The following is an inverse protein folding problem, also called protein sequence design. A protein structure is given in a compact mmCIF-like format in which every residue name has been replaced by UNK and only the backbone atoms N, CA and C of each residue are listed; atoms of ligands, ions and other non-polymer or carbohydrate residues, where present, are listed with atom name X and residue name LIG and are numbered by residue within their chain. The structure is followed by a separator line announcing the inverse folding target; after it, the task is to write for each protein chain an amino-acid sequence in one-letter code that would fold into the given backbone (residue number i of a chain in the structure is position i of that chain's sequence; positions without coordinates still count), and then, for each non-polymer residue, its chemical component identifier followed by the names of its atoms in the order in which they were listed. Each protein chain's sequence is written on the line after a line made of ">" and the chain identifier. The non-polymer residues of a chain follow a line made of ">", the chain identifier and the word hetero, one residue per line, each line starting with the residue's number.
data_IF_950843620948
#
_entry.id   IF_950843620948
#
_cell.length_a   1.000
_cell.length_b   1.000
_cell.length_c   1.000
_cell.angle_alpha   90.00
_cell.angle_beta   90.00
_cell.angle_gamma   90.00
#
_symmetry.space_group_name_H-M   'P 1'
#
loop_
_entity.id
_entity.type
_entity.pdbx_description
1 polymer ?
#
# COMPACT_ATOMS: atom_id res chain seq x y z
N UNK A 1 15.50 7.92 -22.61
CA UNK A 1 15.26 8.53 -24.05
C UNK A 1 13.74 8.82 -23.16
N UNK A 2 12.89 9.65 -23.52
CA UNK A 2 11.81 10.51 -23.17
C UNK A 2 10.80 9.70 -24.33
N UNK A 3 9.69 9.33 -24.33
CA UNK A 3 8.70 9.38 -25.11
C UNK A 3 7.36 10.25 -24.91
N UNK A 4 7.25 10.87 -25.96
CA UNK A 4 5.69 11.52 -25.99
C UNK A 4 4.77 10.61 -26.37
N UNK A 5 3.72 10.43 -25.44
CA UNK A 5 2.26 9.86 -24.97
C UNK A 5 1.79 10.96 -25.19
N UNK A 6 0.01 10.95 -26.12
CA UNK A 6 -0.59 11.92 -25.65
C UNK A 6 -2.07 11.21 -24.83
N UNK A 7 -2.74 11.74 -23.70
CA UNK A 7 -3.87 10.99 -23.23
C UNK A 7 -4.82 11.93 -23.26
N UNK A 8 -5.96 11.49 -23.04
CA UNK A 8 -7.02 12.19 -22.31
C UNK A 8 -7.34 12.25 -21.15
N UNK A 9 -7.05 13.40 -20.62
CA UNK A 9 -7.34 13.84 -19.19
C UNK A 9 -8.30 14.49 -19.24
N UNK A 10 -8.98 14.66 -17.94
CA UNK A 10 -10.00 15.30 -17.49
C UNK A 10 -9.68 16.73 -17.04
N UNK A 11 -10.93 17.84 -17.33
CA UNK A 11 -9.98 19.33 -17.49
C UNK A 11 -9.72 19.54 -15.75
N UNK A 12 -10.35 19.21 -15.06
CA UNK A 12 -10.40 19.34 -12.94
C UNK A 12 -8.33 18.84 -13.14
N UNK A 13 -8.26 17.69 -13.96
CA UNK A 13 -6.73 16.83 -13.47
C UNK A 13 -6.37 18.39 -14.22
N UNK A 14 -6.00 18.46 -15.64
CA UNK A 14 -5.42 19.49 -16.07
C UNK A 14 -4.98 20.30 -15.38
N UNK A 15 -6.32 21.26 -14.99
CA UNK A 15 -6.45 22.38 -13.69
C UNK A 15 -5.28 22.12 -12.94
N UNK A 16 -5.24 20.75 -11.92
CA UNK A 16 -4.32 20.42 -11.20
C UNK A 16 -2.96 20.15 -11.19
N UNK A 17 -2.89 20.13 -12.59
CA UNK A 17 -1.61 19.44 -12.94
C UNK A 17 -0.71 21.58 -13.13
N UNK A 18 -1.31 21.97 -13.81
CA UNK A 18 -1.14 23.12 -14.25
C UNK A 18 -0.93 24.30 -12.90
N UNK A 19 -1.99 24.37 -12.00
CA UNK A 19 -1.63 25.17 -11.03
C UNK A 19 -0.31 24.26 -9.69
N UNK A 20 0.18 22.92 -10.10
CA UNK A 20 0.65 22.30 -9.38
C UNK A 20 2.12 21.60 -9.44
N UNK A 21 2.55 22.55 -10.97
CA UNK A 21 3.68 21.95 -11.77
C UNK A 21 4.96 23.14 -11.49
N UNK A 22 4.01 24.37 -10.65
CA UNK A 22 5.34 25.23 -10.14
C UNK A 22 6.33 25.82 -11.51
N UNK A 23 7.61 25.91 -11.27
CA UNK A 23 8.36 26.01 -12.49
C UNK A 23 8.86 25.01 -13.21
N UNK A 24 8.45 23.36 -13.31
CA UNK A 24 8.55 22.24 -13.77
C UNK A 24 7.38 22.35 -14.67
N UNK A 25 8.08 21.35 -16.04
CA UNK A 25 7.00 21.22 -17.40
C UNK A 25 5.82 20.28 -16.72
N UNK A 26 4.78 20.39 -17.14
CA UNK A 26 3.44 19.76 -16.80
C UNK A 26 3.53 18.13 -17.27
N UNK A 27 4.26 17.80 -17.88
CA UNK A 27 5.13 16.49 -18.64
C UNK A 27 5.93 15.82 -17.38
N UNK A 28 6.39 16.70 -16.78
CA UNK A 28 7.14 16.14 -15.16
C UNK A 28 6.23 16.14 -14.10
N UNK A 29 5.73 17.01 -14.16
CA UNK A 29 4.27 17.17 -12.96
C UNK A 29 3.35 15.82 -12.91
N UNK A 30 3.08 15.23 -14.54
CA UNK A 30 2.37 13.96 -14.98
C UNK A 30 3.31 12.74 -14.15
N UNK A 31 4.24 13.24 -14.95
CA UNK A 31 5.05 11.74 -14.52
C UNK A 31 5.40 11.68 -13.07
N UNK A 32 5.37 12.78 -12.50
CA UNK A 32 5.81 12.16 -10.87
C UNK A 32 4.38 11.86 -10.27
N UNK A 33 3.46 12.54 -10.67
CA UNK A 33 2.06 12.01 -10.02
C UNK A 33 1.50 10.71 -10.15
N UNK A 34 2.11 10.60 -11.53
CA UNK A 34 1.90 8.35 -12.00
C UNK A 34 2.72 7.59 -11.31
N UNK A 35 4.31 8.28 -11.15
CA UNK A 35 4.76 7.52 -10.29
C UNK A 35 4.20 7.24 -8.47
N UNK A 36 3.27 8.44 -8.19
CA UNK A 36 2.74 8.51 -6.73
C UNK A 36 1.63 7.38 -6.86
N UNK A 37 1.04 7.40 -8.06
CA UNK A 37 -0.13 6.51 -8.41
C UNK A 37 0.17 4.90 -8.29
N UNK A 38 1.22 4.63 -9.27
CA UNK A 38 2.28 3.96 -8.90
C UNK A 38 2.42 2.71 -7.78
N UNK A 39 3.15 3.67 -7.11
CA UNK A 39 3.01 3.37 -5.51
C UNK A 39 2.26 2.79 -4.77
N UNK A 40 1.39 3.88 -4.65
CA UNK A 40 0.02 4.07 -3.81
C UNK A 40 -0.45 2.43 -4.33
N UNK A 41 -0.85 1.81 -5.67
CA UNK A 41 -1.38 0.60 -6.06
C UNK A 41 -0.75 -0.46 -5.60
N UNK A 42 0.69 -0.51 -5.34
CA UNK A 42 1.02 -1.60 -4.89
C UNK A 42 1.16 -1.40 -3.45
N UNK A 43 1.01 -0.63 -2.52
CA UNK A 43 0.80 -0.70 -1.24
C UNK A 43 -0.37 -1.23 -0.85
N UNK A 44 -1.28 -0.20 -1.95
CA UNK A 44 -2.64 -0.96 -1.53
C UNK A 44 -2.67 -2.56 -2.27
N UNK A 45 -2.69 -2.97 -3.10
CA UNK A 45 -2.21 -4.91 -3.34
C UNK A 45 -1.35 -5.52 -2.25
N UNK A 46 -0.66 -4.85 -1.71
CA UNK A 46 0.01 -5.41 -0.67
C UNK A 46 -0.38 -5.51 1.11
N UNK A 47 -1.50 -4.22 1.12
CA UNK A 47 -2.85 -4.43 2.52
C UNK A 47 -3.59 -5.51 2.10
N UNK A 48 -4.36 -6.07 0.58
CA UNK A 48 -4.88 -6.54 0.39
C UNK A 48 -4.22 -8.02 0.96
N UNK A 49 -3.37 -8.25 0.32
CA UNK A 49 -2.55 -9.24 0.35
C UNK A 49 -2.08 -9.46 1.76
N UNK A 50 -2.12 -9.07 2.62
CA UNK A 50 -2.18 -9.19 4.23
C UNK A 50 -3.04 -9.34 4.99
N UNK A 51 -3.97 -8.57 4.39
CA UNK A 51 -5.24 -9.13 4.97
C UNK A 51 -5.68 -9.96 5.11
N UNK A 52 -5.85 -10.67 3.77
CA UNK A 52 -5.97 -12.68 2.82
C UNK A 52 -5.02 -13.26 4.07
N UNK A 53 -4.02 -12.52 3.82
CA UNK A 53 -3.24 -13.71 5.07
C UNK A 53 -3.35 -13.73 6.38
N UNK A 54 -3.31 -12.78 6.76
CA UNK A 54 -3.93 -12.39 8.45
C UNK A 54 -5.32 -13.00 8.43
N UNK A 55 -6.35 -13.14 7.88
CA UNK A 55 -7.64 -13.67 7.94
C UNK A 55 -8.00 -14.97 8.52
N UNK A 56 -6.37 -15.57 7.42
CA UNK A 56 -6.54 -16.95 8.68
C UNK A 56 -5.98 -17.37 9.65
N UNK A 57 -5.35 -16.39 9.92
CA UNK A 57 -4.79 -16.45 11.21
C UNK A 57 -5.38 -15.94 12.30
N UNK A 58 -6.31 -15.46 12.14
CA UNK A 58 -7.16 -15.35 12.99
C UNK A 58 -7.94 -16.32 13.96
N UNK A 59 -8.24 -17.33 12.97
CA UNK A 59 -8.58 -18.80 13.57
C UNK A 59 -7.29 -19.71 14.57
N UNK A 60 -8.44 -19.49 15.24
CA UNK A 60 -7.62 -19.67 16.99
C UNK A 60 -6.52 -20.79 16.92
N UNK A 61 -5.71 -20.59 16.86
CA UNK A 61 -4.37 -21.71 17.11
C UNK A 61 -4.51 -22.38 18.25
N UNK A 62 -5.24 -23.28 18.84
CA UNK A 62 -6.04 -24.16 19.65
C UNK A 62 -4.51 -24.85 19.92
N UNK A 63 -3.60 -25.01 19.69
CA UNK A 63 -2.26 -25.42 20.04
C UNK A 63 -1.07 -24.65 20.50
N UNK A 64 -1.14 -23.23 19.78
CA UNK A 64 -0.79 -21.81 20.54
C UNK A 64 -0.98 -21.29 21.96
N UNK A 65 -2.31 -21.85 22.02
CA UNK A 65 -3.34 -21.51 23.45
C UNK A 65 -3.11 -22.68 24.97
N UNK A 66 -2.72 -23.62 23.82
CA UNK A 66 -1.88 -24.99 24.54
C UNK A 66 -0.52 -24.64 24.98
N UNK A 67 0.33 -24.24 24.34
CA UNK A 67 1.56 -24.18 24.66
C UNK A 67 1.43 -23.31 25.62
N UNK A 68 1.15 -22.39 24.96
CA UNK A 68 1.23 -20.61 25.93
C UNK A 68 0.97 -21.23 27.62
N UNK A 69 -0.38 -21.41 27.80
CA UNK A 69 -0.77 -22.55 29.02
C UNK A 69 0.06 -23.39 29.78
N UNK A 70 0.48 -24.33 29.12
CA UNK A 70 1.64 -25.49 29.35
C UNK A 70 2.92 -24.12 30.28
N UNK A 71 3.38 -23.59 29.42
CA UNK A 71 4.75 -22.57 29.70
C UNK A 71 4.06 -21.85 31.13
N UNK A 72 3.02 -20.96 30.85
CA UNK A 72 2.61 -20.13 31.97
C UNK A 72 2.31 -21.20 33.58
N UNK A 73 2.33 -22.24 33.28
CA UNK A 73 1.95 -23.39 34.58
C UNK A 73 2.98 -23.31 34.53
N UNK A 74 4.39 -24.01 33.78
CA UNK A 74 6.06 -24.42 34.50
C UNK A 74 6.16 -23.20 35.24
N UNK A 75 6.54 -21.92 34.67
CA UNK A 75 7.18 -20.46 35.50
C UNK A 75 6.01 -20.13 36.80
N UNK A 76 4.59 -20.50 36.71
CA UNK A 76 4.19 -20.44 38.21
C UNK A 76 4.66 -21.54 39.19
N UNK A 77 5.12 -22.70 39.22
CA UNK A 77 5.72 -23.71 39.44
C UNK A 77 7.41 -23.69 40.18
N UNK A 78 7.60 -22.64 39.71
CA UNK A 78 8.94 -22.22 40.64
C UNK A 78 8.88 -21.08 41.60
#
# INVERSE_FOLDING_TARGET
>A
MRLAKSFTIEPDINSYVDETKGDRSASDRVNELLRRAMLQEQYDRLEAEAAEFFAQAKTDRTETKAFQKASIQTFSRD
#
